data_IF_192360910349
#
_entry.id   IF_192360910349
#
_cell.length_a   1.000
_cell.length_b   1.000
_cell.length_c   1.000
_cell.angle_alpha   90.00
_cell.angle_beta   90.00
_cell.angle_gamma   90.00
#
_symmetry.space_group_name_H-M   'P 1'
#
loop_
_entity.id
_entity.type
_entity.pdbx_description
1 polymer ?
#
# COMPACT_ATOMS: atom_id res chain seq x y z
N UNK A 1 -19.08 36.63 90.34
CA UNK A 1 -18.51 37.67 90.89
C UNK A 1 -17.01 37.46 90.35
N UNK A 2 -16.19 38.40 89.64
CA UNK A 2 -15.30 38.56 89.24
C UNK A 2 -13.28 37.60 90.00
N UNK A 3 -12.87 37.14 89.20
CA UNK A 3 -11.49 37.79 89.05
C UNK A 3 -10.48 37.34 88.05
N UNK A 4 -9.77 37.59 87.55
CA UNK A 4 -8.44 37.30 86.67
C UNK A 4 -7.41 37.00 87.10
N UNK A 5 -6.79 36.34 86.00
CA UNK A 5 -4.99 36.22 85.85
C UNK A 5 -4.48 35.71 84.73
N UNK A 6 -4.09 36.69 83.99
CA UNK A 6 -2.66 36.66 82.96
C UNK A 6 -1.61 36.39 83.48
N UNK A 7 -1.01 35.73 83.65
CA UNK A 7 0.87 36.41 82.50
C UNK A 7 1.27 35.65 81.74
N UNK A 8 1.76 35.71 81.09
CA UNK A 8 3.28 34.95 79.80
C UNK A 8 4.73 35.71 80.47
N UNK A 9 5.57 34.71 80.27
CA UNK A 9 6.98 34.91 79.66
C UNK A 9 7.78 33.99 78.98
N UNK A 10 8.20 34.74 77.61
CA UNK A 10 9.38 34.18 77.10
C UNK A 10 10.96 34.82 78.08
N UNK A 11 11.45 33.89 78.06
CA UNK A 11 12.38 33.49 76.46
C UNK A 11 13.85 32.82 76.71
N UNK A 12 13.87 32.22 75.24
CA UNK A 12 14.93 31.43 75.04
C UNK A 12 16.58 30.88 75.45
N UNK A 13 17.23 29.71 75.34
CA UNK A 13 18.17 29.75 74.77
C UNK A 13 18.56 28.15 74.48
N UNK A 14 19.66 27.67 73.56
CA UNK A 14 20.54 26.30 73.77
C UNK A 14 20.06 24.86 73.41
N UNK A 15 20.18 23.94 72.58
CA UNK A 15 21.70 23.90 71.81
C UNK A 15 21.53 22.50 71.00
N UNK A 16 22.45 22.36 70.02
CA UNK A 16 22.79 21.31 69.51
C UNK A 16 22.05 20.54 68.24
N UNK A 17 22.81 21.09 67.34
CA UNK A 17 23.49 20.31 66.35
C UNK A 17 23.51 18.76 65.84
N UNK A 18 23.34 18.35 64.72
CA UNK A 18 23.39 17.77 64.54
C UNK A 18 23.81 15.81 63.95
N UNK A 19 23.18 15.02 63.35
CA UNK A 19 24.19 13.35 63.38
C UNK A 19 23.58 13.24 62.07
N UNK A 20 24.20 13.21 61.14
CA UNK A 20 24.06 12.79 59.49
C UNK A 20 23.78 11.79 59.13
N UNK A 21 22.51 11.24 59.28
CA UNK A 21 21.63 10.04 58.91
C UNK A 21 21.50 10.40 57.08
N UNK A 22 22.95 9.27 57.01
CA UNK A 22 22.84 9.23 55.47
C UNK A 22 21.79 8.20 54.93
N UNK A 23 20.63 8.80 54.01
CA UNK A 23 19.48 7.69 54.42
C UNK A 23 18.54 8.31 53.18
N UNK A 24 18.75 7.45 52.22
CA UNK A 24 17.50 6.90 50.90
C UNK A 24 17.01 8.69 50.36
N UNK A 25 17.90 9.08 49.58
CA UNK A 25 17.22 10.33 48.77
C UNK A 25 17.46 10.09 47.26
N UNK A 26 17.84 9.01 46.82
CA UNK A 26 18.19 8.81 45.20
C UNK A 26 17.06 8.07 44.61
N UNK A 27 15.94 8.01 44.54
CA UNK A 27 14.95 7.27 43.58
C UNK A 27 13.46 7.46 44.31
N UNK A 28 13.57 8.57 44.94
CA UNK A 28 12.10 9.26 44.84
C UNK A 28 11.65 9.78 43.17
N UNK A 29 11.08 9.00 42.51
CA UNK A 29 10.29 9.75 41.06
C UNK A 29 9.56 11.04 41.84
N UNK A 30 9.63 11.75 41.47
CA UNK A 30 8.64 12.94 41.90
C UNK A 30 7.32 12.38 41.18
N UNK A 31 6.04 12.38 42.00
CA UNK A 31 4.66 11.50 41.54
C UNK A 31 4.38 12.21 40.29
N UNK A 32 4.99 13.77 40.03
CA UNK A 32 4.48 14.33 39.01
C UNK A 32 5.71 13.71 37.75
N UNK A 33 6.75 13.61 37.98
CA UNK A 33 7.48 12.76 36.88
C UNK A 33 6.88 11.24 36.22
N UNK A 34 6.33 10.61 37.41
CA UNK A 34 6.13 9.40 37.38
C UNK A 34 4.53 9.53 35.75
N UNK A 35 3.39 10.55 36.27
CA UNK A 35 2.64 10.88 35.78
C UNK A 35 2.75 11.42 34.39
N UNK A 36 4.23 12.01 34.41
CA UNK A 36 4.62 13.23 32.83
C UNK A 36 4.60 11.59 32.40
N UNK A 37 5.92 10.66 32.59
CA UNK A 37 6.90 9.27 32.17
C UNK A 37 5.00 8.52 31.47
N UNK A 38 3.99 7.95 32.31
CA UNK A 38 3.12 7.55 32.09
C UNK A 38 2.32 8.26 31.22
N UNK A 39 2.08 9.42 31.14
CA UNK A 39 1.34 9.98 29.88
C UNK A 39 1.99 10.14 28.63
N UNK A 40 3.17 10.09 28.50
CA UNK A 40 4.45 10.02 27.63
C UNK A 40 4.12 8.95 26.61
N UNK A 41 4.45 7.97 27.45
CA UNK A 41 3.82 6.76 27.13
C UNK A 41 2.75 6.01 27.20
N UNK A 42 1.68 6.31 27.08
CA UNK A 42 0.39 6.44 26.85
C UNK A 42 0.14 6.83 25.57
N UNK A 43 0.54 7.77 24.86
CA UNK A 43 0.45 9.26 23.93
C UNK A 43 1.75 8.05 23.34
N UNK A 44 2.69 7.22 23.06
CA UNK A 44 3.43 6.97 22.43
C UNK A 44 2.64 5.24 22.09
N UNK A 45 2.17 4.69 23.72
CA UNK A 45 1.12 3.44 23.11
C UNK A 45 0.39 3.74 21.63
N UNK A 46 -0.46 5.02 22.03
CA UNK A 46 -1.28 5.68 21.05
C UNK A 46 -1.15 5.65 19.53
N UNK A 47 0.04 5.99 19.39
CA UNK A 47 0.97 6.10 18.28
C UNK A 47 1.26 5.32 17.72
N UNK A 48 2.10 4.16 18.20
CA UNK A 48 2.53 2.78 17.77
C UNK A 48 0.96 1.86 17.76
N UNK A 49 0.17 2.11 18.24
CA UNK A 49 -0.98 1.34 17.60
C UNK A 49 -1.43 1.19 16.57
N UNK A 50 -1.59 2.80 16.17
CA UNK A 50 -2.02 3.22 15.13
C UNK A 50 -1.13 2.91 13.84
N UNK A 51 -0.03 2.88 13.74
CA UNK A 51 1.05 2.50 12.99
C UNK A 51 0.99 1.22 13.03
N UNK A 52 0.50 0.16 13.90
CA UNK A 52 0.24 -1.16 13.64
C UNK A 52 -1.37 -1.30 12.84
N UNK A 53 -2.16 -0.21 13.13
CA UNK A 53 -3.63 -0.36 12.55
C UNK A 53 -3.30 -0.17 11.21
N UNK A 54 -2.72 0.69 10.86
CA UNK A 54 -2.46 1.47 9.34
C UNK A 54 -1.57 0.11 8.31
N UNK A 55 -0.70 -0.37 8.92
CA UNK A 55 0.10 -1.53 8.61
C UNK A 55 -0.85 -2.59 8.31
N UNK A 56 -1.62 -3.21 9.55
CA UNK A 56 -2.96 -3.92 9.27
C UNK A 56 -3.88 -4.00 8.37
N UNK A 57 -4.36 -2.42 7.94
CA UNK A 57 -5.18 -1.91 7.12
C UNK A 57 -4.93 -2.78 4.95
N UNK A 58 -5.54 -3.13 4.63
CA UNK A 58 -5.89 -3.93 3.17
C UNK A 58 -5.05 -2.71 2.41
N UNK A 59 -4.22 -2.61 2.14
CA UNK A 59 -3.44 -1.84 1.21
C UNK A 59 -3.67 -1.24 -0.33
N UNK A 60 -5.08 -2.46 -0.60
CA UNK A 60 -5.95 -1.71 -1.83
C UNK A 60 -6.33 -1.14 -1.22
N UNK A 61 -7.33 -1.06 -0.19
CA UNK A 61 -8.32 -0.20 -0.01
C UNK A 61 -8.20 1.16 0.84
N UNK A 62 -8.06 1.98 0.16
CA UNK A 62 -7.61 3.48 0.67
C UNK A 62 -8.68 3.90 2.01
N UNK A 63 -9.68 3.96 1.92
CA UNK A 63 -10.61 4.46 2.68
C UNK A 63 -10.82 3.48 3.91
N UNK A 64 -10.03 2.02 4.09
CA UNK A 64 -9.39 1.40 5.35
C UNK A 64 -8.01 1.76 6.13
N UNK A 65 -7.06 1.99 5.20
CA UNK A 65 -5.57 3.11 6.03
C UNK A 65 -5.91 4.10 6.42
N UNK A 66 -7.13 4.98 5.94
CA UNK A 66 -7.65 6.35 6.46
C UNK A 66 -8.56 6.53 7.37
N UNK A 67 -9.27 5.25 7.87
CA UNK A 67 -10.47 4.97 8.87
C UNK A 67 -11.82 5.74 8.18
N UNK A 68 -11.96 5.89 6.67
CA UNK A 68 -13.64 6.52 6.36
C UNK A 68 -14.49 5.74 6.00
N UNK A 69 -15.37 5.85 6.29
CA UNK A 69 -16.61 5.48 5.64
C UNK A 69 -17.21 5.09 4.44
N UNK A 70 -16.63 4.06 4.04
CA UNK A 70 -16.79 3.51 2.81
C UNK A 70 -18.06 3.01 1.99
N UNK A 71 -19.27 3.55 2.60
CA UNK A 71 -20.78 3.15 2.76
C UNK A 71 -21.28 4.04 1.65
N UNK A 72 -22.12 3.47 0.50
CA UNK A 72 -22.89 4.29 -0.75
C UNK A 72 -23.89 5.37 0.21
N UNK A 73 -24.14 5.28 1.21
CA UNK A 73 -25.48 6.12 2.00
C UNK A 73 -24.41 7.69 2.54
N UNK A 74 -22.94 6.52 3.05
CA UNK A 74 -22.20 7.98 3.26
C UNK A 74 -22.18 9.45 2.69
N UNK A 75 -22.49 8.93 1.50
CA UNK A 75 -22.11 10.26 0.17
C UNK A 75 -21.41 10.68 -0.24
N UNK A 76 -20.01 10.43 0.24
CA UNK A 76 -18.78 11.65 0.14
C UNK A 76 -18.42 12.24 -1.02
N UNK A 77 -18.88 13.16 -1.06
CA UNK A 77 -19.07 14.27 -2.38
C UNK A 77 -17.78 14.42 -2.68
N UNK A 78 -17.09 15.12 -4.28
CA UNK A 78 -15.76 14.83 -4.42
C UNK A 78 -15.18 16.56 -3.55
N UNK A 79 -16.28 17.21 -3.02
CA UNK A 79 -16.16 18.32 -2.04
C UNK A 79 -16.12 17.81 -0.61
N UNK A 80 -16.09 16.80 -0.12
CA UNK A 80 -15.66 16.29 0.70
C UNK A 80 -14.25 15.83 1.15
N UNK A 81 -13.53 15.58 -0.05
CA UNK A 81 -12.81 15.41 -0.59
C UNK A 81 -11.41 16.43 -0.54
N UNK A 82 -11.67 17.07 -1.28
CA UNK A 82 -10.63 18.15 -1.94
C UNK A 82 -11.03 19.21 -0.65
N UNK A 83 -10.02 20.19 -0.10
CA UNK A 83 -10.23 21.34 0.38
C UNK A 83 -10.53 22.40 -0.16
N UNK A 84 -12.37 22.10 -0.07
CA UNK A 84 -12.86 23.96 -0.87
C UNK A 84 -12.38 25.17 -0.04
N UNK A 85 -11.71 25.68 -0.16
CA UNK A 85 -10.75 27.18 0.79
C UNK A 85 -12.01 28.15 0.43
N UNK A 86 -13.18 27.65 0.00
CA UNK A 86 -14.27 29.08 -0.25
C UNK A 86 -15.32 29.09 0.54
N UNK A 87 -15.71 28.74 1.43
CA UNK A 87 -16.25 28.44 2.74
C UNK A 87 -16.53 29.46 3.97
N UNK A 88 -15.56 30.58 3.41
CA UNK A 88 -15.17 31.22 4.39
C UNK A 88 -15.67 33.01 3.57
N UNK A 89 -16.81 33.02 3.72
CA UNK A 89 -17.75 34.32 3.59
C UNK A 89 -19.30 33.94 3.59
N UNK A 90 -19.53 34.54 4.58
CA UNK A 90 -20.98 34.34 5.46
C UNK A 90 -21.76 33.49 6.29
N UNK A 91 -21.47 33.57 7.96
CA UNK A 91 -22.02 32.91 8.82
C UNK A 91 -23.38 32.49 8.45
N UNK A 92 -23.86 31.37 8.25
CA UNK A 92 -25.61 31.19 8.43
C UNK A 92 -25.37 29.62 9.60
N UNK A 93 -25.08 29.58 10.62
CA UNK A 93 -25.01 28.11 11.33
C UNK A 93 -26.18 27.02 11.09
N UNK A 94 -25.76 26.46 10.04
CA UNK A 94 -26.75 24.95 9.80
C UNK A 94 -25.85 24.33 10.75
N UNK A 95 -26.50 24.07 11.86
CA UNK A 95 -26.28 22.74 12.55
C UNK A 95 -26.75 21.33 11.82
N UNK A 96 -25.19 20.70 10.91
CA UNK A 96 -25.36 20.25 10.11
C UNK A 96 -23.63 19.20 10.11
N UNK A 97 -24.09 18.66 11.24
CA UNK A 97 -22.87 17.22 10.85
C UNK A 97 -21.54 18.12 11.49
N UNK A 98 -20.78 18.74 11.76
CA UNK A 98 -19.48 18.93 12.01
C UNK A 98 -18.11 17.56 12.27
N UNK A 99 -19.11 16.32 11.74
CA UNK A 99 -18.50 15.36 11.76
C UNK A 99 -17.38 14.83 10.84
N UNK A 100 -17.69 15.52 9.54
CA UNK A 100 -17.34 14.90 7.91
C UNK A 100 -15.77 14.88 8.18
N UNK A 101 -15.11 13.94 8.38
CA UNK A 101 -13.90 13.47 8.18
C UNK A 101 -13.31 13.48 6.57
N UNK A 102 -13.30 14.11 6.10
CA UNK A 102 -12.39 14.70 4.68
C UNK A 102 -11.05 13.72 4.50
N UNK A 103 -10.88 13.20 3.88
CA UNK A 103 -10.19 12.55 3.35
C UNK A 103 -8.06 13.19 3.77
N UNK A 104 -7.77 14.07 2.93
CA UNK A 104 -7.40 15.11 3.33
C UNK A 104 -6.94 15.79 4.58
N UNK A 105 -8.19 15.94 5.51
CA UNK A 105 -8.10 16.76 7.02
C UNK A 105 -8.06 15.40 7.76
N UNK A 106 -8.02 14.47 7.62
CA UNK A 106 -7.90 12.75 8.03
C UNK A 106 -6.58 12.21 8.23
N UNK A 107 -6.21 12.27 6.57
CA UNK A 107 -4.71 12.43 6.28
C UNK A 107 -3.17 13.57 6.93
N UNK A 108 -4.15 14.72 7.30
CA UNK A 108 -3.15 15.49 7.94
C UNK A 108 -2.80 15.44 9.48
N UNK A 109 -4.18 14.98 9.89
CA UNK A 109 -4.42 14.85 11.31
C UNK A 109 -3.63 13.25 11.53
N UNK A 110 -3.52 12.39 11.03
CA UNK A 110 -2.63 10.92 11.30
C UNK A 110 -1.27 10.86 10.68
N UNK A 111 -1.22 11.75 9.61
CA UNK A 111 0.55 11.69 9.52
C UNK A 111 1.92 12.13 10.23
N UNK A 112 0.51 13.70 10.85
CA UNK A 112 1.42 14.11 11.62
C UNK A 112 1.55 13.23 13.51
N UNK A 113 0.39 12.63 13.42
CA UNK A 113 0.89 11.27 14.59
C UNK A 113 1.44 10.26 14.42
N UNK A 114 1.98 9.90 13.28
CA UNK A 114 2.84 8.49 12.99
C UNK A 114 3.98 9.12 12.06
N UNK A 115 4.51 10.29 12.46
CA UNK A 115 5.66 10.74 11.40
C UNK A 115 6.91 10.08 11.98
N UNK A 116 7.86 9.80 11.20
CA UNK A 116 8.59 9.53 11.25
C UNK A 116 10.13 10.20 12.05
N UNK A 117 9.81 11.36 12.07
CA UNK A 117 10.57 12.33 12.99
C UNK A 117 9.91 12.12 14.68
N UNK A 118 8.78 12.37 14.76
CA UNK A 118 8.31 11.94 16.05
C UNK A 118 7.95 11.20 16.59
N UNK A 119 8.60 9.89 15.79
CA UNK A 119 8.20 8.41 16.46
C UNK A 119 9.52 7.75 15.73
N UNK A 120 10.16 7.18 16.93
CA UNK A 120 11.39 6.76 16.57
C UNK A 120 10.71 4.92 16.30
N UNK A 121 10.08 4.49 15.53
CA UNK A 121 9.08 3.06 15.33
C UNK A 121 10.24 2.51 13.73
N UNK A 122 10.60 1.65 13.68
CA UNK A 122 10.87 1.12 12.13
C UNK A 122 10.27 0.98 11.06
N UNK A 123 8.76 0.70 11.57
CA UNK A 123 7.50 0.72 10.49
C UNK A 123 7.19 2.09 9.98
N UNK A 124 7.55 3.23 10.90
CA UNK A 124 6.88 4.49 10.63
C UNK A 124 6.69 4.96 9.22
N UNK A 125 8.11 4.38 8.82
CA UNK A 125 8.26 4.98 7.01
C UNK A 125 7.49 4.64 6.56
N UNK A 126 6.94 2.96 6.38
CA UNK A 126 6.10 2.26 5.78
C UNK A 126 4.97 2.74 6.19
N UNK A 127 3.91 2.87 7.25
CA UNK A 127 2.87 3.30 7.61
C UNK A 127 2.68 4.80 7.17
N UNK A 128 3.81 5.76 7.18
CA UNK A 128 3.55 6.88 6.41
C UNK A 128 2.99 7.18 5.00
N UNK A 129 3.86 6.43 4.18
CA UNK A 129 4.06 6.28 3.27
C UNK A 129 2.71 5.27 2.30
N UNK A 130 2.29 4.17 3.38
CA UNK A 130 1.03 4.17 3.23
C UNK A 130 -0.60 5.16 3.50
N UNK A 131 -0.45 6.10 4.26
CA UNK A 131 -1.07 6.86 4.44
C UNK A 131 -1.13 7.52 3.46
N UNK A 132 0.58 8.27 2.67
CA UNK A 132 0.42 9.02 1.72
C UNK A 132 0.03 8.70 0.58
N UNK A 133 -0.31 7.43 0.30
CA UNK A 133 -0.26 6.28 -1.34
C UNK A 133 -2.05 6.52 -1.41
N UNK A 134 -2.72 6.20 0.16
CA UNK A 134 -4.34 6.37 -0.19
C UNK A 134 -4.90 7.76 0.31
N UNK A 135 -3.89 8.63 0.44
CA UNK A 135 -4.87 9.76 0.53
C UNK A 135 -4.31 10.35 -1.23
N UNK A 136 -3.63 10.19 -2.09
CA UNK A 136 -3.45 10.39 -3.27
C UNK A 136 -4.21 9.51 -4.18
N UNK A 137 -4.18 8.11 -4.18
CA UNK A 137 -5.67 7.59 -4.52
C UNK A 137 -7.05 7.93 -4.57
N UNK A 138 -7.67 8.53 -2.91
CA UNK A 138 -8.50 9.02 -3.05
C UNK A 138 -8.72 10.71 -3.73
N UNK A 139 -7.38 11.06 -3.66
CA UNK A 139 -8.13 12.74 -4.38
C UNK A 139 -7.99 12.24 -6.22
N UNK A 140 -7.68 11.32 -6.56
CA UNK A 140 -8.03 10.90 -7.62
C UNK A 140 -8.99 10.78 -8.00
N UNK A 141 -10.45 11.49 -9.20
CA UNK A 141 -11.25 10.85 -9.32
C UNK A 141 -11.67 9.31 -10.10
N UNK A 142 -10.54 9.77 -11.22
CA UNK A 142 -10.84 8.30 -11.87
C UNK A 142 -10.52 7.05 -10.90
N UNK A 143 -9.55 7.26 -10.10
CA UNK A 143 -9.44 5.84 -8.93
C UNK A 143 -10.12 5.82 -8.32
N UNK A 144 -10.96 7.05 -7.84
CA UNK A 144 -11.87 6.66 -6.31
C UNK A 144 -12.72 6.33 -6.95
N UNK A 145 -13.76 6.78 -8.55
CA UNK A 145 -14.45 6.01 -9.05
C UNK A 145 -14.81 4.14 -9.52
N UNK A 146 -13.48 4.00 -10.10
CA UNK A 146 -13.45 2.45 -9.78
C UNK A 146 -13.32 1.81 -8.87
N UNK A 147 -12.49 2.29 -7.55
CA UNK A 147 -13.04 1.67 -5.67
C UNK A 147 -14.71 1.68 -5.63
N UNK A 148 -14.80 2.92 -5.44
CA UNK A 148 -16.79 3.17 -5.64
C UNK A 148 -17.30 1.77 -6.33
N UNK A 149 -17.28 1.74 -7.47
CA UNK A 149 -17.67 0.90 -7.91
C UNK A 149 -17.34 -0.91 -7.69
N UNK A 150 -16.39 -0.38 -7.03
CA UNK A 150 -16.01 -2.08 -6.81
C UNK A 150 -16.80 -2.08 -5.36
N UNK A 151 -16.87 -1.27 -4.43
CA UNK A 151 -17.94 -1.57 -3.25
C UNK A 151 -19.31 -1.36 -3.71
N UNK A 152 -19.86 -0.96 -4.43
CA UNK A 152 -20.95 -1.25 -4.80
C UNK A 152 -21.63 -2.21 -5.81
N UNK A 153 -20.47 -3.17 -6.48
CA UNK A 153 -20.36 -4.35 -6.37
C UNK A 153 -20.45 -5.22 -5.55
N UNK A 154 -19.31 -5.06 -4.55
CA UNK A 154 -19.89 -5.98 -3.35
C UNK A 154 -20.83 -5.52 -2.58
N UNK A 155 -21.69 -4.68 -2.40
CA UNK A 155 -22.83 -4.54 -1.68
C UNK A 155 -23.75 -5.50 -2.00
N UNK A 156 -23.78 -5.29 -3.43
CA UNK A 156 -25.13 -5.93 -4.47
C UNK A 156 -24.79 -7.34 -4.13
N UNK A 157 -23.50 -7.76 -4.58
CA UNK A 157 -23.28 -9.44 -4.40
C UNK A 157 -23.76 -9.77 -2.42
N UNK A 158 -23.46 -8.90 -1.65
CA UNK A 158 -23.36 -9.23 -0.19
C UNK A 158 -25.32 -9.82 0.11
N UNK A 159 -26.15 -8.27 -1.05
CA UNK A 159 -27.47 -8.66 -0.51
C UNK A 159 -27.94 -9.62 -1.29
N UNK A 160 -27.49 -10.16 -2.47
CA UNK A 160 -27.78 -11.06 -3.58
C UNK A 160 -27.56 -12.61 -2.62
N UNK A 161 -26.72 -12.70 -2.00
CA UNK A 161 -25.98 -13.96 -0.87
C UNK A 161 -27.28 -14.21 -0.07
N UNK A 162 -27.40 -12.60 0.73
CA UNK A 162 -28.57 -13.09 1.64
C UNK A 162 -30.12 -12.87 1.54
N UNK A 163 -30.40 -13.20 -0.12
CA UNK A 163 -31.63 -13.02 -1.08
C UNK A 163 -32.27 -12.15 -0.88
N UNK A 164 -31.94 -11.03 -0.80
CA UNK A 164 -32.06 -9.78 -1.16
C UNK A 164 -32.27 -9.33 -2.29
N UNK A 165 -32.73 -8.29 -2.68
CA UNK A 165 -32.99 -7.18 -4.29
C UNK A 165 -31.69 -6.28 -3.95
N UNK A 166 -31.01 -6.31 -4.90
CA UNK A 166 -29.67 -5.11 -4.69
C UNK A 166 -30.19 -3.92 -4.22
N UNK A 167 -31.26 -3.59 -4.50
CA UNK A 167 -31.92 -1.82 -4.51
C UNK A 167 -32.42 -1.74 -3.09
N UNK A 168 -32.57 -2.82 -1.85
CA UNK A 168 -32.46 -2.59 -0.86
C UNK A 168 -32.05 -1.75 -0.14
N UNK A 169 -32.62 -0.72 0.52
CA UNK A 169 -32.03 -0.06 1.51
C UNK A 169 -31.54 -0.30 2.79
N UNK A 170 -30.05 0.13 3.47
CA UNK A 170 -29.40 -0.12 4.67
C UNK A 170 -29.67 -0.12 5.30
N UNK A 171 -30.85 0.26 6.12
CA UNK A 171 -32.52 0.94 6.79
C UNK A 171 -33.30 -0.18 7.00
N UNK A 172 -33.20 -1.64 5.85
CA UNK A 172 -34.58 -2.30 6.13
C UNK A 172 -34.39 -3.07 7.06
N UNK A 173 -35.09 -3.59 7.92
CA UNK A 173 -35.04 -4.59 8.81
C UNK A 173 -34.39 -5.49 9.02
N UNK A 174 -34.32 -6.10 7.78
CA UNK A 174 -33.90 -7.30 7.35
C UNK A 174 -32.04 -6.88 6.94
N UNK A 175 -31.46 -6.13 6.48
CA UNK A 175 -30.17 -5.53 6.94
C UNK A 175 -29.53 -5.30 8.26
N UNK A 176 -30.10 -4.77 8.84
CA UNK A 176 -30.11 -4.36 10.06
C UNK A 176 -29.90 -5.50 11.41
N UNK A 177 -30.71 -6.52 10.77
CA UNK A 177 -30.71 -7.64 11.54
C UNK A 177 -29.72 -8.38 11.44
N UNK A 178 -28.60 -8.39 10.36
CA UNK A 178 -27.18 -9.06 10.49
C UNK A 178 -26.49 -8.41 11.56
N UNK A 179 -25.82 -9.30 12.46
CA UNK A 179 -24.94 -8.80 13.62
C UNK A 179 -23.84 -9.73 13.55
N UNK A 180 -24.28 -11.02 13.13
CA UNK A 180 -22.80 -12.08 12.75
C UNK A 180 -22.74 -12.64 11.40
N UNK A 181 -21.51 -12.27 10.78
CA UNK A 181 -20.93 -10.59 10.93
C UNK A 181 -21.79 -9.93 10.42
N UNK A 182 -21.77 -8.34 11.00
CA UNK A 182 -22.35 -7.24 10.68
C UNK A 182 -22.60 -6.93 9.02
N UNK A 183 -23.71 -6.84 8.27
CA UNK A 183 -23.76 -5.86 7.24
C UNK A 183 -22.49 -5.11 6.46
N UNK A 184 -22.00 -4.31 7.54
CA UNK A 184 -21.04 -3.25 6.97
C UNK A 184 -19.77 -4.48 6.78
N UNK A 185 -19.79 -5.03 7.91
CA UNK A 185 -18.66 -6.02 7.55
C UNK A 185 -18.46 -7.05 6.27
N UNK A 186 -19.55 -7.58 6.00
CA UNK A 186 -19.84 -8.33 5.04
C UNK A 186 -19.69 -7.69 3.74
N UNK A 187 -19.62 -6.70 3.30
CA UNK A 187 -19.40 -5.84 2.45
C UNK A 187 -18.12 -5.61 2.43
N UNK A 188 -17.39 -5.22 3.59
CA UNK A 188 -15.91 -4.56 3.60
C UNK A 188 -14.86 -6.29 3.35
N UNK A 189 -15.30 -7.40 4.21
CA UNK A 189 -14.65 -8.61 3.34
C UNK A 189 -15.16 -9.05 2.07
N UNK A 190 -16.14 -8.43 1.32
CA UNK A 190 -16.31 -8.92 0.13
C UNK A 190 -15.77 -7.95 -0.49
N UNK A 191 -15.26 -6.39 -0.35
CA UNK A 191 -14.89 -5.40 -1.26
C UNK A 191 -13.26 -6.13 -1.38
N UNK A 192 -12.90 -6.26 0.22
CA UNK A 192 -11.63 -7.48 0.22
C UNK A 192 -11.38 -8.98 -1.14
N UNK A 193 -12.63 -9.46 -0.92
CA UNK A 193 -12.14 -10.42 -1.69
C UNK A 193 -12.52 -10.02 -3.51
N UNK A 194 -13.44 -8.97 -4.00
CA UNK A 194 -13.27 -8.38 -5.54
C UNK A 194 -12.00 -7.72 -5.42
N UNK A 195 -11.45 -7.12 -4.97
CA UNK A 195 -10.03 -6.44 -4.63
C UNK A 195 -8.53 -7.14 -5.14
N UNK A 196 -8.69 -8.29 -4.25
CA UNK A 196 -8.07 -9.26 -4.13
C UNK A 196 -7.73 -10.04 -5.92
N UNK A 197 -9.35 -10.70 -6.21
CA UNK A 197 -9.34 -11.04 -7.35
C UNK A 197 -9.15 -10.27 -8.79
N UNK A 198 -9.09 -8.50 -8.85
CA UNK A 198 -8.95 -7.99 -9.82
C UNK A 198 -7.36 -7.90 -9.98
N UNK A 199 -6.63 -7.65 -8.67
CA UNK A 199 -5.53 -7.65 -8.66
C UNK A 199 -4.52 -8.79 -9.59
N UNK A 200 -5.08 -9.80 -8.74
CA UNK A 200 -4.66 -11.57 -9.08
C UNK A 200 -4.98 -11.70 -10.75
N UNK A 201 -6.13 -10.90 -11.06
CA UNK A 201 -6.59 -11.25 -12.84
C UNK A 201 -5.44 -10.36 -13.71
N UNK A 202 -5.50 -9.02 -12.91
CA UNK A 202 -4.77 -8.38 -13.43
C UNK A 202 -2.88 -8.73 -13.94
N UNK A 203 -2.51 -9.64 -12.34
CA UNK A 203 -0.80 -10.21 -12.12
C UNK A 203 -1.30 -11.39 -13.84
N UNK A 204 -1.60 -12.09 -13.34
CA UNK A 204 -2.39 -12.93 -14.87
C UNK A 204 -2.07 -13.00 -16.15
N UNK A 205 -2.59 -11.38 -16.22
CA UNK A 205 -2.98 -11.05 -17.73
C UNK A 205 -1.34 -10.31 -18.22
N UNK A 206 -1.07 -9.61 -17.11
CA UNK A 206 0.50 -9.18 -17.33
C UNK A 206 1.69 -10.00 -17.74
N UNK A 207 1.49 -11.13 -16.72
CA UNK A 207 2.35 -12.52 -17.19
C UNK A 207 2.16 -13.49 -18.50
N UNK A 208 0.66 -13.26 -18.62
CA UNK A 208 0.29 -13.93 -20.27
C UNK A 208 0.76 -13.59 -21.26
N UNK A 209 0.73 -12.03 -21.06
CA UNK A 209 0.49 -11.00 -22.05
C UNK A 209 2.14 -10.53 -22.18
N UNK A 210 3.36 -10.75 -21.36
CA UNK A 210 4.99 -10.57 -21.34
C UNK A 210 5.35 -11.95 -22.09
N UNK A 211 4.68 -13.37 -21.79
CA UNK A 211 4.85 -14.71 -22.27
C UNK A 211 4.18 -14.76 -23.98
N UNK A 212 3.41 -14.30 -24.28
CA UNK A 212 2.56 -13.96 -25.75
C UNK A 212 3.92 -12.88 -26.63
N UNK A 213 4.13 -11.51 -26.00
CA UNK A 213 5.34 -10.90 -26.22
C UNK A 213 6.56 -10.95 -26.39
N UNK A 214 7.28 -12.16 -25.54
CA UNK A 214 8.39 -12.81 -25.22
C UNK A 214 8.49 -14.00 -26.58
N UNK A 215 7.02 -14.85 -26.67
CA UNK A 215 7.16 -16.15 -27.86
C UNK A 215 7.48 -15.13 -29.19
N UNK A 216 6.36 -14.27 -29.23
CA UNK A 216 6.06 -13.21 -30.78
C UNK A 216 7.68 -12.57 -30.97
N UNK A 217 8.48 -11.61 -30.16
CA UNK A 217 9.79 -11.53 -30.34
C UNK A 217 10.71 -12.74 -30.88
N UNK A 218 10.54 -13.94 -30.02
CA UNK A 218 11.34 -15.10 -30.61
C UNK A 218 11.21 -15.28 -32.24
N UNK A 219 10.02 -15.35 -32.24
CA UNK A 219 9.69 -15.57 -33.78
C UNK A 219 10.15 -14.99 -35.10
N UNK A 220 9.84 -14.03 -34.36
CA UNK A 220 10.17 -12.04 -35.55
C UNK A 220 11.88 -12.46 -35.25
N UNK A 221 12.71 -12.99 -34.36
CA UNK A 221 13.90 -12.79 -34.33
C UNK A 221 14.92 -14.16 -35.54
N UNK A 222 13.92 -15.39 -34.81
CA UNK A 222 14.35 -16.30 -36.01
C UNK A 222 13.59 -16.39 -37.27
N UNK A 223 12.81 -15.41 -37.45
CA UNK A 223 12.39 -15.46 -38.95
C UNK A 223 13.84 -14.04 -39.61
N UNK A 224 14.06 -13.77 -39.00
CA UNK A 224 15.26 -12.45 -39.44
C UNK A 224 16.49 -13.17 -39.57
N UNK A 225 16.80 -14.25 -38.79
CA UNK A 225 17.71 -14.41 -38.70
C UNK A 225 18.15 -15.94 -39.90
N UNK A 226 16.69 -16.51 -40.10
CA UNK A 226 16.80 -17.63 -41.70
C UNK A 226 16.82 -16.74 -42.84
N UNK A 227 16.01 -15.33 -42.54
CA UNK A 227 16.13 -14.27 -43.89
C UNK A 227 17.99 -13.69 -43.78
N UNK A 228 18.31 -13.76 -42.84
CA UNK A 228 19.92 -13.02 -43.35
C UNK A 228 21.01 -14.22 -43.40
N UNK A 229 20.61 -15.47 -42.95
CA UNK A 229 20.84 -16.86 -43.30
C UNK A 229 21.20 -17.11 -44.80
N UNK A 230 19.71 -17.11 -45.78
CA UNK A 230 19.34 -17.10 -46.77
C UNK A 230 20.54 -15.85 -47.70
N UNK A 231 20.09 -14.96 -47.69
CA UNK A 231 20.97 -13.97 -48.13
C UNK A 231 22.40 -13.89 -48.01
N UNK A 232 22.86 -14.53 -46.77
CA UNK A 232 24.46 -14.71 -46.95
C UNK A 232 24.81 -16.15 -47.27
N UNK A 233 23.59 -17.24 -47.44
CA UNK A 233 23.56 -18.45 -48.51
C UNK A 233 23.86 -18.34 -50.09
N UNK A 234 22.68 -17.15 -50.11
CA UNK A 234 22.30 -17.04 -51.60
C UNK A 234 23.65 -15.80 -52.11
N UNK A 235 24.23 -15.07 -51.36
CA UNK A 235 25.63 -14.48 -51.28
C UNK A 235 26.64 -15.37 -51.78
N UNK A 236 27.07 -16.39 -51.05
CA UNK A 236 28.03 -17.37 -50.82
C UNK A 236 28.15 -17.92 -52.12
N UNK A 237 27.06 -18.43 -52.45
CA UNK A 237 26.43 -19.34 -54.06
C UNK A 237 26.91 -18.29 -55.14
N UNK A 238 26.77 -17.17 -55.18
CA UNK A 238 27.12 -16.63 -56.46
C UNK A 238 28.60 -15.75 -56.10
N UNK A 239 28.73 -15.96 -54.88
CA UNK A 239 30.83 -15.52 -55.05
C UNK A 239 31.41 -16.67 -55.67
N UNK A 240 30.75 -18.14 -55.07
CA UNK A 240 31.01 -19.16 -55.75
C UNK A 240 31.24 -19.92 -56.99
N UNK A 241 30.30 -19.18 -57.84
CA UNK A 241 30.13 -19.31 -59.02
C UNK A 241 30.92 -19.23 -60.29
N UNK A 242 31.97 -18.76 -60.32
CA UNK A 242 33.16 -18.62 -61.08
C UNK A 242 33.89 -19.56 -60.88
N UNK A 243 33.91 -20.26 -59.43
CA UNK A 243 35.05 -21.56 -59.24
C UNK A 243 33.63 -22.81 -59.86
N UNK A 244 33.01 -22.73 -59.43
CA UNK A 244 32.05 -23.80 -59.88
C UNK A 244 31.66 -24.08 -61.38
N UNK A 245 31.62 -22.72 -62.12
CA UNK A 245 31.80 -22.80 -63.35
C UNK A 245 32.94 -23.28 -64.00
N UNK A 246 34.63 -22.88 -63.42
CA UNK A 246 35.60 -23.57 -63.93
C UNK A 246 35.82 -24.66 -63.41
N UNK A 247 35.15 -25.25 -62.27
CA UNK A 247 34.98 -26.67 -62.10
C UNK A 247 34.14 -27.81 -63.30
N UNK A 248 33.17 -26.78 -63.88
CA UNK A 248 32.58 -27.73 -64.28
C UNK A 248 32.95 -27.41 -65.94
N UNK A 249 33.49 -26.70 -66.36
CA UNK A 249 34.07 -26.57 -67.63
C UNK A 249 35.81 -27.49 -67.54
N UNK A 250 36.59 -27.63 -66.51
CA UNK A 250 37.48 -28.43 -66.12
C UNK A 250 36.83 -29.86 -66.26
N UNK A 251 35.99 -30.30 -65.77
CA UNK A 251 35.44 -31.29 -65.67
C UNK A 251 34.55 -31.85 -67.15
N UNK A 252 34.12 -31.22 -67.81
CA UNK A 252 33.85 -31.22 -69.20
C UNK A 252 35.05 -31.44 -70.27
N UNK A 253 36.20 -30.89 -70.11
CA UNK A 253 37.49 -31.01 -71.16
C UNK A 253 38.48 -31.58 -70.20
N UNK A 254 38.05 -32.37 -69.45
CA UNK A 254 38.25 -33.79 -68.86
C UNK A 254 37.95 -35.36 -69.34
N UNK A 255 37.64 -35.07 -70.86
CA UNK A 255 37.62 -36.49 -71.51
C UNK A 255 38.93 -36.98 -71.46
N UNK A 256 39.41 -37.91 -70.36
CA UNK A 256 40.97 -38.89 -70.57
C UNK A 256 42.02 -38.26 -69.50
N UNK A 257 41.63 -38.76 -68.03
CA UNK A 257 42.80 -38.78 -67.40
C UNK A 257 42.92 -40.67 -67.35
N UNK A 258 44.01 -41.48 -67.92
CA UNK A 258 44.13 -42.97 -67.61
C UNK A 258 44.19 -42.93 -65.99
N UNK A 259 43.19 -43.77 -65.30
CA UNK A 259 43.59 -44.52 -64.06
C UNK A 259 44.96 -44.85 -63.81
N UNK A 260 45.67 -44.26 -63.49
CA UNK A 260 46.91 -44.52 -62.84
C UNK A 260 46.77 -45.75 -61.74
N UNK A 261 46.82 -47.07 -61.75
CA UNK A 261 46.58 -47.82 -60.89
C UNK A 261 47.63 -47.40 -59.90
N UNK A 262 47.38 -46.98 -58.24
CA UNK A 262 48.18 -47.07 -57.36
C UNK A 262 48.90 -48.81 -56.92
N UNK A 263 49.74 -49.16 -57.56
CA UNK A 263 50.40 -50.62 -57.10
C UNK A 263 50.94 -50.44 -55.61
N UNK A 264 50.17 -50.64 -55.02
CA UNK A 264 50.39 -50.83 -53.40
C UNK A 264 50.66 -52.59 -53.19
N UNK A 265 51.72 -52.74 -53.93
CA UNK A 265 51.74 -54.52 -52.99
C UNK A 265 51.71 -54.51 -51.75
N UNK A 266 50.71 -55.62 -51.27
CA UNK A 266 50.44 -55.44 -49.79
C UNK A 266 51.61 -55.95 -48.74
N UNK A 267 51.62 -55.52 -47.52
CA UNK A 267 51.60 -56.62 -46.27
C UNK A 267 50.34 -55.93 -45.46
#
# INVERSE_FOLDING_TARGET
MASTSTPTPTPSTSTSNSIPSASTEDLVFDEAEIERILNSEATLVSREAEVARVLKAFRMNPYDVLQLDFMPSANLTESDIRKSPSSLRFGVHTDRVDGMLCAEKTYRKKSLLIHPDKLKHEQAIEAFDLLKKAQTELVDPKRREALDNIILDARMLVLRAEGMAPITPDTSPRVTSLTNPDFRERIRLKTKELLIDQELRRRRVNKMTMIAEGAQAKKDEEALEKRKRKMEDDKRWEETREDRVTDWRSFQKGGKKKKTKTNVLGS
#
